data_IF_903980262968
#
_entry.id   IF_903980262968
#
_cell.length_a   1.000
_cell.length_b   1.000
_cell.length_c   1.000
_cell.angle_alpha   90.00
_cell.angle_beta   90.00
_cell.angle_gamma   90.00
#
_symmetry.space_group_name_H-M   'P 1'
#
loop_
_entity.id
_entity.type
_entity.pdbx_description
1 polymer ?
#
# COMPACT_ATOMS: atom_id res chain seq x y z
N UNK A 1 7.67 7.08 1.11
CA UNK A 1 6.40 6.96 1.01
C UNK A 1 6.48 5.36 0.81
N UNK A 2 5.06 5.34 0.98
CA UNK A 2 4.30 3.40 1.14
C UNK A 2 3.55 3.96 -0.24
N UNK A 3 3.26 3.06 -1.20
CA UNK A 3 2.54 3.07 -2.76
C UNK A 3 1.81 1.62 -2.72
N UNK A 4 0.75 1.82 -3.75
CA UNK A 4 0.05 1.52 -3.76
C UNK A 4 -0.35 1.07 -5.45
N UNK A 5 -0.33 -0.04 -6.49
CA UNK A 5 -0.90 -0.01 -7.29
C UNK A 5 -2.47 0.10 -7.37
N UNK A 6 -3.19 0.66 -8.32
CA UNK A 6 -4.64 0.82 -8.21
C UNK A 6 -4.96 -0.55 -9.00
N UNK A 7 -3.63 -1.03 -9.43
CA UNK A 7 -4.09 -2.36 -11.06
C UNK A 7 -3.90 -3.52 -10.18
N UNK A 8 -2.93 -4.23 -9.92
CA UNK A 8 -2.27 -5.49 -8.99
C UNK A 8 -2.70 -5.51 -7.61
N UNK A 9 -2.87 -4.35 -6.77
CA UNK A 9 -2.86 -3.73 -5.57
C UNK A 9 -1.65 -4.10 -4.82
N UNK A 10 -1.01 -4.25 -5.33
CA UNK A 10 0.50 -4.47 -4.64
C UNK A 10 1.22 -3.32 -3.76
N UNK A 11 1.86 -3.31 -2.57
CA UNK A 11 1.85 -2.57 -1.93
C UNK A 11 3.29 -2.11 -1.97
N UNK A 12 4.07 -0.96 -1.71
CA UNK A 12 5.47 -1.57 -1.75
C UNK A 12 6.17 -0.15 -1.59
N UNK A 13 7.57 -0.11 -0.33
CA UNK A 13 7.94 1.24 0.23
C UNK A 13 8.86 1.57 -0.86
N UNK A 14 8.67 2.44 -0.97
CA UNK A 14 9.92 3.93 -1.98
C UNK A 14 10.38 4.93 -1.92
N UNK A 15 11.66 5.14 -1.73
CA UNK A 15 11.86 6.45 -1.17
C UNK A 15 11.32 7.72 -1.85
N UNK A 16 11.46 7.67 -3.35
CA UNK A 16 10.62 8.37 -4.05
C UNK A 16 9.68 8.32 -4.88
N UNK A 17 8.79 8.81 -5.37
CA UNK A 17 7.65 8.76 -6.18
C UNK A 17 7.89 7.88 -7.71
N UNK A 18 7.36 6.01 -7.31
CA UNK A 18 7.65 5.23 -8.59
C UNK A 18 6.86 5.77 -10.04
N UNK A 19 7.35 5.87 -10.96
CA UNK A 19 6.55 5.45 -12.58
C UNK A 19 5.52 4.70 -12.83
N UNK A 20 6.58 3.76 -12.45
CA UNK A 20 5.97 2.25 -12.91
C UNK A 20 6.13 1.36 -11.48
N UNK A 21 4.66 0.73 -11.56
CA UNK A 21 4.78 -0.82 -10.68
C UNK A 21 5.60 -1.70 -10.78
N UNK A 22 6.44 -2.12 -9.91
CA UNK A 22 7.48 -3.32 -10.06
C UNK A 22 7.02 -4.40 -10.27
N UNK A 23 5.67 -4.57 -9.96
CA UNK A 23 5.19 -6.00 -10.20
C UNK A 23 4.38 -6.35 -11.58
N UNK A 24 3.89 -4.91 -11.80
CA UNK A 24 2.53 -5.15 -13.09
C UNK A 24 3.60 -4.18 -14.23
N UNK A 25 4.24 -3.43 -13.91
CA UNK A 25 4.76 -1.95 -14.47
C UNK A 25 3.50 -1.55 -15.07
N UNK A 26 2.46 -1.10 -14.86
CA UNK A 26 1.58 -0.17 -14.51
C UNK A 26 1.56 1.13 -13.95
N UNK A 27 1.35 2.18 -14.57
CA UNK A 27 1.31 3.89 -14.10
C UNK A 27 0.32 3.79 -12.87
N UNK A 28 -0.77 3.23 -12.81
CA UNK A 28 -1.56 3.46 -11.89
C UNK A 28 -1.44 3.38 -10.20
N UNK A 29 0.17 3.66 -10.04
CA UNK A 29 0.18 3.59 -8.79
C UNK A 29 -0.27 5.10 -8.11
N UNK A 30 -0.52 4.77 -6.59
CA UNK A 30 -1.11 5.96 -6.08
C UNK A 30 -0.06 5.71 -4.46
N UNK A 31 0.08 6.92 -3.71
CA UNK A 31 0.49 6.70 -2.11
C UNK A 31 -0.40 6.08 -1.78
N UNK A 32 0.17 5.19 -0.19
CA UNK A 32 -1.05 4.46 0.34
C UNK A 32 -1.28 5.75 1.48
N UNK A 33 -2.48 5.94 1.49
CA UNK A 33 -3.05 7.43 2.53
C UNK A 33 -2.34 6.70 3.81
N UNK A 34 -2.33 7.86 4.62
CA UNK A 34 -1.77 7.38 6.10
C UNK A 34 -3.07 7.01 7.11
N UNK A 35 -3.93 6.93 6.56
CA UNK A 35 -5.21 6.58 7.23
C UNK A 35 -5.02 4.51 7.28
N UNK A 36 -4.60 4.21 5.79
CA UNK A 36 -4.01 2.76 5.33
C UNK A 36 -2.66 2.28 6.46
N UNK A 37 -1.58 3.26 6.37
CA UNK A 37 -0.57 2.95 6.80
C UNK A 37 -0.73 3.21 8.58
N UNK A 38 -1.51 3.27 8.94
CA UNK A 38 -2.01 2.77 10.66
C UNK A 38 -2.49 1.36 10.40
N UNK A 39 -3.41 1.08 9.18
CA UNK A 39 -4.32 -0.51 9.56
C UNK A 39 -3.37 -1.27 9.52
N UNK A 40 -1.60 -1.33 8.96
CA UNK A 40 -1.15 -2.60 8.54
C UNK A 40 -0.25 -2.69 9.89
N UNK A 41 -0.29 -1.61 11.10
CA UNK A 41 0.15 -1.27 12.29
C UNK A 41 -0.24 -2.42 13.32
N UNK A 42 -1.43 -2.03 13.23
CA UNK A 42 -2.87 -2.69 14.09
C UNK A 42 -3.68 -4.03 13.31
N UNK A 43 -2.69 -4.94 13.13
CA UNK A 43 -3.38 -6.21 12.96
C UNK A 43 -2.66 -7.40 13.72
N UNK A 44 -2.04 -7.24 14.31
CA UNK A 44 -1.32 -8.50 15.50
C UNK A 44 -2.40 -8.04 16.66
N UNK A 45 -3.35 -8.72 17.00
CA UNK A 45 -4.07 -9.07 18.13
C UNK A 45 -5.49 -7.92 17.82
N UNK A 46 -6.51 -8.34 17.32
CA UNK A 46 -7.50 -7.64 17.33
C UNK A 46 -9.31 -8.65 17.28
N UNK A 47 -9.43 -9.55 16.76
CA UNK A 47 -10.10 -10.46 16.53
C UNK A 47 -11.27 -9.93 18.32
N UNK A 48 -12.30 -9.69 17.51
CA UNK A 48 -13.32 -9.24 18.14
C UNK A 48 -14.48 -9.22 17.11
N UNK A 49 -15.04 -10.13 16.86
CA UNK A 49 -16.31 -10.39 15.92
C UNK A 49 -17.57 -9.60 16.93
N UNK A 50 -18.97 -9.61 16.69
CA UNK A 50 -19.72 -8.95 17.29
C UNK A 50 -20.53 -9.72 18.05
#
# INVERSE_FOLDING_TARGET
MIYICSKCLFTFKRKDEPDHCPNCGSINIREAAEEEKSKLKDNTKGGETQ
#
